data_IF_815653437950
#
_entry.id   IF_815653437950
#
_cell.length_a   1.000
_cell.length_b   1.000
_cell.length_c   1.000
_cell.angle_alpha   90.00
_cell.angle_beta   90.00
_cell.angle_gamma   90.00
#
_symmetry.space_group_name_H-M   'P 1'
#
loop_
_entity.id
_entity.type
_entity.pdbx_description
1 polymer ?
#
# COMPACT_ATOMS: atom_id res chain seq x y z
N UNK A 1 -10.85 2.87 -5.14
CA UNK A 1 -10.57 1.92 -3.79
C UNK A 1 -8.91 2.14 -3.51
N UNK A 2 -8.34 1.33 -4.45
CA UNK A 2 -6.81 1.66 -3.98
C UNK A 2 -6.26 2.59 -4.25
N UNK A 3 -6.74 3.58 -5.09
CA UNK A 3 -5.92 5.16 -5.54
C UNK A 3 -6.45 5.58 -3.80
N UNK A 4 -7.34 5.91 -3.13
CA UNK A 4 -7.53 6.24 -1.88
C UNK A 4 -6.71 5.67 -0.60
N UNK A 5 -6.70 4.65 -0.77
CA UNK A 5 -5.93 3.81 0.10
C UNK A 5 -4.65 4.13 0.06
N UNK A 6 -3.81 4.41 -0.84
CA UNK A 6 -2.72 4.73 -1.42
C UNK A 6 -2.27 6.80 -1.00
N UNK A 7 -3.40 7.28 -1.13
CA UNK A 7 -3.64 8.77 -0.40
C UNK A 7 -3.55 8.82 1.03
N UNK A 8 -4.28 7.24 1.79
CA UNK A 8 -4.40 7.66 2.92
C UNK A 8 -2.81 6.96 3.76
N UNK A 9 -2.75 6.15 3.04
CA UNK A 9 -1.28 5.20 3.91
C UNK A 9 -0.34 6.42 3.45
N UNK A 10 0.08 7.32 2.66
CA UNK A 10 1.03 8.20 2.42
C UNK A 10 0.66 9.49 3.52
N UNK A 11 -0.56 9.68 3.81
CA UNK A 11 -1.02 10.83 5.00
C UNK A 11 -0.54 10.07 6.22
N UNK A 12 -0.78 8.80 6.11
CA UNK A 12 -0.54 8.37 7.63
C UNK A 12 1.49 8.25 7.79
N UNK A 13 1.62 7.83 6.79
CA UNK A 13 3.16 7.92 6.88
C UNK A 13 3.89 8.87 7.21
N UNK A 14 3.18 10.37 6.44
CA UNK A 14 3.77 11.46 6.86
C UNK A 14 3.44 11.87 8.22
N UNK A 15 3.00 11.66 9.13
CA UNK A 15 2.45 11.73 10.14
C UNK A 15 4.13 11.47 11.04
N UNK A 16 4.28 10.23 10.79
CA UNK A 16 5.78 9.48 11.23
C UNK A 16 6.76 9.97 11.13
N UNK A 17 6.89 10.32 9.27
CA UNK A 17 8.01 10.63 9.03
C UNK A 17 7.46 12.12 7.87
N UNK A 18 7.45 13.04 8.33
CA UNK A 18 6.93 14.18 7.39
C UNK A 18 7.38 14.86 6.31
N UNK A 19 8.55 13.80 5.77
CA UNK A 19 8.75 14.41 4.35
C UNK A 19 8.57 12.92 2.93
N UNK A 20 8.63 11.94 3.64
CA UNK A 20 8.06 10.47 2.81
C UNK A 20 7.26 10.79 1.90
N UNK A 21 7.71 10.46 0.34
CA UNK A 21 6.93 10.37 -0.60
C UNK A 21 6.38 9.57 -1.08
N UNK A 22 5.74 8.99 -1.82
CA UNK A 22 4.52 8.15 -2.52
C UNK A 22 5.70 6.61 -2.77
N UNK A 23 6.99 7.17 -3.65
CA UNK A 23 8.44 6.12 -4.14
C UNK A 23 8.95 5.46 -2.58
N UNK A 24 8.87 5.97 -1.67
CA UNK A 24 9.21 5.88 -0.31
C UNK A 24 8.69 4.83 0.21
N UNK A 25 7.41 5.02 -0.09
CA UNK A 25 5.92 3.84 0.49
C UNK A 25 6.95 2.11 -0.61
N UNK A 26 6.98 2.30 -1.84
CA UNK A 26 7.16 1.02 -1.51
C UNK A 26 8.56 0.18 -1.27
N UNK A 27 9.36 1.30 -0.56
CA UNK A 27 10.18 0.68 0.54
C UNK A 27 10.40 0.88 1.85
N UNK A 28 9.13 0.65 2.91
CA UNK A 28 9.03 0.61 4.07
C UNK A 28 9.83 0.26 5.03
N UNK A 29 10.46 -0.39 4.42
CA UNK A 29 11.31 -1.14 5.36
C UNK A 29 12.95 -0.42 5.69
N UNK A 30 12.69 0.72 5.05
CA UNK A 30 14.04 1.52 4.95
C UNK A 30 13.64 2.64 5.87
N UNK A 31 12.71 2.75 6.32
CA UNK A 31 12.15 3.76 7.72
C UNK A 31 11.46 3.15 8.90
N UNK A 32 12.61 2.84 9.31
CA UNK A 32 12.23 2.26 10.65
C UNK A 32 11.08 2.06 11.47
N UNK A 33 10.70 3.98 11.85
CA UNK A 33 9.48 4.54 12.46
C UNK A 33 8.38 3.92 11.71
N UNK A 34 8.51 3.49 10.43
CA UNK A 34 7.02 2.96 9.48
C UNK A 34 6.96 1.38 10.41
N UNK A 35 7.45 1.04 10.44
CA UNK A 35 7.87 -0.86 10.56
C UNK A 35 7.20 -0.66 12.11
N UNK A 36 7.98 -0.21 13.08
CA UNK A 36 7.23 -0.12 14.44
C UNK A 36 6.08 0.79 14.75
N UNK A 37 5.17 1.74 13.60
CA UNK A 37 3.53 2.00 13.83
C UNK A 37 3.22 0.41 13.35
N UNK A 38 2.27 -0.09 14.31
CA UNK A 38 1.36 -1.05 14.05
C UNK A 38 -0.32 -0.55 13.20
N UNK A 39 -0.72 1.01 13.24
CA UNK A 39 -1.75 1.45 12.20
C UNK A 39 -0.63 1.53 10.75
N UNK A 40 0.44 1.97 10.68
CA UNK A 40 1.28 2.00 9.06
C UNK A 40 1.36 0.69 8.63
N UNK A 41 1.38 -0.39 9.45
CA UNK A 41 1.42 -1.70 9.13
C UNK A 41 0.20 -2.71 8.65
N UNK A 42 -0.96 -2.01 9.41
CA UNK A 42 -2.31 -2.48 9.04
C UNK A 42 -2.94 -2.03 7.64
N UNK A 43 -2.67 -0.46 7.57
CA UNK A 43 -3.11 0.03 6.55
C UNK A 43 -1.80 -0.19 5.15
N UNK A 44 -0.94 -0.70 5.40
CA UNK A 44 -0.12 -1.11 4.27
C UNK A 44 -0.77 -2.49 3.85
N UNK A 45 -1.00 -3.36 4.57
CA UNK A 45 -1.67 -4.84 4.59
C UNK A 45 -2.80 -4.71 4.03
N UNK A 46 -3.76 -3.86 4.08
CA UNK A 46 -4.95 -3.35 3.38
C UNK A 46 -4.56 -3.42 2.11
N UNK A 47 -3.59 -2.26 1.99
CA UNK A 47 -3.18 -1.96 0.45
C UNK A 47 -2.75 -2.95 -0.19
N UNK A 48 -1.67 -3.78 0.02
CA UNK A 48 -1.46 -5.13 -0.43
C UNK A 48 -2.50 -6.16 -0.64
N UNK A 49 -3.23 -6.38 -0.02
CA UNK A 49 -4.07 -7.18 -0.24
C UNK A 49 -5.49 -6.76 -1.65
N UNK A 50 -5.70 -5.42 -1.59
CA UNK A 50 -6.54 -4.57 -2.36
C UNK A 50 -6.24 -4.73 -3.57
N UNK A 51 -4.55 -4.70 -3.83
CA UNK A 51 -3.75 -4.75 -5.06
C UNK A 51 -3.79 -6.05 -5.52
N UNK A 52 -3.52 -7.46 -4.64
CA UNK A 52 -3.44 -8.64 -5.06
C UNK A 52 -5.27 -9.20 -5.25
N UNK A 53 -5.84 -8.60 -4.65
CA UNK A 53 -7.23 -8.93 -5.59
C UNK A 53 -7.33 -8.39 -6.72
N UNK A 54 -7.16 -7.28 -7.01
CA UNK A 54 -7.20 -6.33 -7.91
C UNK A 54 -6.49 -7.36 -9.59
N UNK A 55 -5.14 -7.81 -9.05
CA UNK A 55 -4.30 -8.66 -10.04
C UNK A 55 -4.93 -9.86 -10.18
N UNK A 56 -5.59 -10.62 -8.82
CA UNK A 56 -6.25 -12.38 -9.47
C UNK A 56 -7.73 -11.66 -10.38
N UNK A 57 -8.61 -10.33 -9.93
CA UNK A 57 -9.43 -10.43 -11.07
C UNK A 57 -8.76 -10.36 -12.90
N UNK A 58 -7.64 -9.61 -12.75
CA UNK A 58 -7.64 -9.11 -13.94
C UNK A 58 -6.55 -10.42 -14.73
N UNK A 59 -6.42 -11.30 -14.51
CA UNK A 59 -5.93 -12.63 -14.27
C UNK A 59 -7.03 -13.79 -14.73
N UNK A 60 -7.86 -13.69 -13.89
CA UNK A 60 -9.33 -14.27 -14.02
C UNK A 60 -10.09 -13.65 -15.64
N UNK A 61 -9.79 -12.37 -16.02
CA UNK A 61 -10.52 -12.44 -17.00
C UNK A 61 -9.99 -12.46 -18.21
N UNK A 62 -8.48 -12.39 -18.17
CA UNK A 62 -7.58 -12.73 -19.37
C UNK A 62 -7.41 -14.55 -19.93
N UNK A 63 -7.80 -15.18 -18.64
CA UNK A 63 -8.21 -16.43 -19.01
C UNK A 63 -9.42 -16.53 -19.55
N UNK A 64 -10.31 -15.95 -19.71
CA UNK A 64 -11.60 -15.83 -20.17
C UNK A 64 -11.43 -15.51 -21.64
N UNK A 65 -10.99 -14.47 -21.60
CA UNK A 65 -10.82 -14.39 -23.23
C UNK A 65 -9.90 -14.57 -23.54
N UNK A 66 -8.96 -16.14 -23.71
CA UNK A 66 -8.41 -16.99 -24.44
C UNK A 66 -8.61 -18.07 -24.60
#
# INVERSE_FOLDING_TARGET
>A
MIIAQDAKLLALARQIVARLTPEDLRNPQDFPPLMESAEFNYEDGVLAGLRAAEMAVRAARRREEK
#
